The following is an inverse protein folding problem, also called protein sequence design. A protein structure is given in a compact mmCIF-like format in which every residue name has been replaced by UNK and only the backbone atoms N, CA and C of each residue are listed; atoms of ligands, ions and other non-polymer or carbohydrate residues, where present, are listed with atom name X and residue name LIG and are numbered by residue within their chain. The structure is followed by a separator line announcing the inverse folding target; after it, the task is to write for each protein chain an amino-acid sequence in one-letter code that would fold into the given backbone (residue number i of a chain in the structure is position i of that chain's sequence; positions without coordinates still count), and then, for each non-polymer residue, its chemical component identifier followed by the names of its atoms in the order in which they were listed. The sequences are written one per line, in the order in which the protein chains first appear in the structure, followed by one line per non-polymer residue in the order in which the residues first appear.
data_IF_304699759296
#
_entry.id   IF_304699759296
#
_cell.length_a   1.000
_cell.length_b   1.000
_cell.length_c   1.000
_cell.angle_alpha   90.00
_cell.angle_beta   90.00
_cell.angle_gamma   90.00
#
_symmetry.space_group_name_H-M   'P 1'
#
loop_
_entity.id
_entity.type
_entity.pdbx_description
1 polymer ?
#
# COMPACT_ATOMS: atom_id res chain seq x y z
N UNK A 1 -12.74 2.43 -19.54
CA UNK A 1 -12.74 2.38 -20.99
C UNK A 1 -13.02 3.91 -21.68
N UNK A 2 -14.03 4.46 -21.61
CA UNK A 2 -13.83 5.89 -22.40
C UNK A 2 -12.77 6.90 -22.07
N UNK A 3 -11.97 6.89 -20.81
CA UNK A 3 -10.72 7.61 -20.48
C UNK A 3 -9.54 7.38 -21.54
N UNK A 4 -9.71 5.89 -21.92
CA UNK A 4 -8.46 5.47 -22.86
C UNK A 4 -9.00 5.41 -24.28
N UNK A 5 -10.11 5.64 -24.45
CA UNK A 5 -10.44 5.73 -26.13
C UNK A 5 -9.35 6.50 -26.61
N UNK A 6 -10.01 6.66 -27.95
CA UNK A 6 -9.95 7.56 -28.57
C UNK A 6 -10.64 8.49 -28.77
N UNK A 7 -9.93 10.02 -28.83
CA UNK A 7 -11.20 10.87 -29.06
C UNK A 7 -12.29 11.24 -30.84
N UNK A 8 -13.70 10.79 -30.64
CA UNK A 8 -14.09 11.51 -31.98
C UNK A 8 -13.65 12.74 -32.51
N UNK A 9 -13.46 12.76 -34.02
CA UNK A 9 -13.14 14.08 -34.51
C UNK A 9 -14.02 15.05 -34.57
N UNK A 10 -13.39 16.06 -34.29
CA UNK A 10 -13.76 17.20 -33.70
C UNK A 10 -14.03 17.67 -32.25
N UNK A 11 -14.02 16.97 -31.39
CA UNK A 11 -14.50 17.00 -29.69
C UNK A 11 -13.13 17.07 -29.84
N UNK A 12 -12.81 17.58 -28.38
CA UNK A 12 -11.88 17.93 -27.38
C UNK A 12 -11.91 16.79 -26.02
N UNK A 13 -11.06 16.11 -25.77
CA UNK A 13 -11.08 15.47 -24.66
C UNK A 13 -10.36 15.94 -23.28
N UNK A 14 -10.79 16.11 -22.13
CA UNK A 14 -10.05 16.57 -20.90
C UNK A 14 -10.06 14.82 -19.96
N UNK A 15 -8.62 14.52 -19.69
CA UNK A 15 -8.78 13.42 -18.86
C UNK A 15 -8.44 13.69 -17.35
N UNK A 16 -8.68 13.54 -16.21
CA UNK A 16 -8.56 13.52 -15.07
C UNK A 16 -7.69 12.73 -14.62
N UNK A 17 -6.83 12.24 -14.29
CA UNK A 17 -6.37 11.15 -13.95
C UNK A 17 -5.46 11.05 -12.57
N UNK A 18 -5.00 10.50 -11.56
CA UNK A 18 -3.91 10.36 -10.53
C UNK A 18 -2.92 9.89 -11.19
N UNK A 19 -1.74 9.49 -10.21
CA UNK A 19 -0.35 8.85 -10.47
C UNK A 19 -0.54 7.47 -11.39
N UNK A 20 -1.84 6.75 -11.44
CA UNK A 20 -2.18 5.57 -12.33
C UNK A 20 -1.81 5.67 -13.76
N UNK A 21 -1.54 7.01 -14.03
CA UNK A 21 -1.36 7.78 -15.82
C UNK A 21 0.30 7.86 -15.61
N UNK A 22 0.99 7.84 -14.51
CA UNK A 22 2.50 8.02 -15.15
C UNK A 22 2.71 6.53 -15.68
N UNK A 23 2.44 4.98 -15.51
CA UNK A 23 2.91 4.08 -15.47
C UNK A 23 2.14 3.05 -16.20
N UNK A 24 0.88 3.18 -15.66
CA UNK A 24 0.15 1.96 -16.08
C UNK A 24 -1.03 1.78 -17.12
N UNK A 25 -1.29 3.24 -17.57
CA UNK A 25 -2.53 3.66 -18.53
C UNK A 25 -1.33 4.29 -19.59
N UNK A 26 -1.57 3.54 -21.20
CA UNK A 26 -1.38 4.56 -22.22
C UNK A 26 -2.80 4.93 -22.70
N UNK A 27 -2.95 6.27 -22.68
CA UNK A 27 -4.07 7.17 -23.28
C UNK A 27 -3.61 8.09 -24.75
N UNK A 28 -4.07 7.39 -25.79
CA UNK A 28 -3.88 7.73 -26.95
C UNK A 28 -4.76 9.22 -27.25
N UNK A 29 -3.76 9.95 -28.11
CA UNK A 29 -4.33 11.22 -28.23
C UNK A 29 -3.23 12.21 -27.49
N UNK A 30 -3.32 11.88 -26.58
CA UNK A 30 -2.52 13.39 -25.37
C UNK A 30 -1.32 13.85 -25.66
N UNK A 31 -1.45 15.30 -26.05
CA UNK A 31 -0.58 16.45 -26.56
C UNK A 31 -0.31 17.07 -25.34
N UNK A 32 -1.17 17.58 -24.56
CA UNK A 32 -1.27 18.04 -23.45
C UNK A 32 -1.09 17.84 -22.16
N UNK A 33 -0.34 17.95 -21.46
CA UNK A 33 -0.47 17.53 -19.76
C UNK A 33 -0.17 18.99 -18.79
N UNK A 34 -1.12 18.67 -18.53
CA UNK A 34 -1.02 20.19 -16.81
C UNK A 34 -0.85 19.16 -15.51
N UNK A 35 0.00 19.41 -15.15
CA UNK A 35 0.74 18.65 -13.76
C UNK A 35 0.74 19.59 -12.91
N UNK A 36 -0.30 19.09 -11.54
CA UNK A 36 -0.16 19.63 -10.31
C UNK A 36 1.16 19.78 -9.57
N UNK A 37 1.71 18.57 -9.49
CA UNK A 37 3.22 18.57 -9.01
C UNK A 37 2.94 18.16 -7.63
N UNK A 38 1.69 17.39 -7.69
CA UNK A 38 1.52 16.59 -6.12
C UNK A 38 0.75 15.40 -6.39
N UNK A 39 1.13 14.51 -5.73
CA UNK A 39 0.51 12.97 -5.47
C UNK A 39 0.54 12.71 -4.51
N UNK A 40 -0.80 10.90 -4.22
CA UNK A 40 -0.81 10.50 -2.83
C UNK A 40 -0.51 9.79 -2.60
N UNK A 41 0.26 9.82 -1.54
CA UNK A 41 0.36 8.44 -1.28
C UNK A 41 0.35 7.81 -0.15
N UNK A 42 0.13 6.22 -0.07
CA UNK A 42 -0.33 5.61 0.91
C UNK A 42 1.14 5.81 2.38
N UNK A 43 0.62 6.02 3.16
CA UNK A 43 1.75 6.03 4.22
C UNK A 43 0.90 5.43 5.92
N UNK A 44 1.75 4.50 6.24
CA UNK A 44 1.62 3.86 7.35
C UNK A 44 2.15 4.68 8.50
N UNK A 45 1.01 4.75 9.72
CA UNK A 45 0.82 5.51 10.91
C UNK A 45 1.10 5.22 12.22
N UNK A 46 2.38 4.03 12.56
CA UNK A 46 2.79 3.07 13.90
C UNK A 46 1.60 3.66 15.31
N UNK A 47 1.67 5.33 15.10
CA UNK A 47 1.03 6.05 16.60
C UNK A 47 -0.50 5.38 16.60
N UNK A 48 -1.26 5.11 15.12
CA UNK A 48 -2.79 5.05 15.28
C UNK A 48 -2.49 3.20 14.41
N UNK A 49 -2.02 3.00 14.61
CA UNK A 49 -1.81 1.86 13.26
C UNK A 49 -2.80 1.67 11.96
N UNK A 50 -2.82 2.67 11.20
CA UNK A 50 -3.80 3.05 9.96
C UNK A 50 -2.97 3.16 9.24
N UNK A 51 -2.94 3.10 8.01
CA UNK A 51 -2.49 3.55 6.55
C UNK A 51 -3.37 5.00 6.38
N UNK A 52 -2.53 5.85 5.71
CA UNK A 52 -3.42 7.30 5.64
C UNK A 52 -2.82 7.83 4.64
N UNK A 53 -4.37 8.08 3.54
CA UNK A 53 -3.43 9.21 2.40
C UNK A 53 -2.78 10.45 2.18
N UNK A 54 -1.40 10.33 1.73
CA UNK A 54 -1.07 12.08 2.03
C UNK A 54 -1.23 12.71 0.82
N UNK A 55 -1.17 13.91 0.99
CA UNK A 55 -0.64 14.68 -0.41
C UNK A 55 0.97 15.39 -0.14
N UNK A 56 1.66 14.68 -0.93
CA UNK A 56 2.92 14.93 -1.30
C UNK A 56 3.64 15.65 -2.07
N UNK A 57 4.74 16.82 -2.76
CA UNK A 57 4.85 16.99 -3.88
C UNK A 57 5.48 15.48 -4.93
N UNK A 58 5.24 15.42 -5.63
CA UNK A 58 6.19 14.37 -6.75
C UNK A 58 7.63 14.56 -6.70
N UNK A 59 8.22 13.29 -7.42
CA UNK A 59 9.71 13.20 -7.30
C UNK A 59 9.74 13.72 -8.65
N UNK A 60 11.17 14.14 -8.90
CA UNK A 60 12.04 14.80 -10.40
C UNK A 60 11.42 13.40 -11.37
N UNK A 61 11.87 12.59 -11.11
CA UNK A 61 11.61 11.35 -12.35
C UNK A 61 9.71 10.91 -12.36
N UNK A 62 9.02 10.87 -11.47
CA UNK A 62 7.41 10.87 -11.34
C UNK A 62 7.36 12.28 -12.72
N UNK A 63 7.41 13.49 -12.38
CA UNK A 63 7.27 14.43 -13.01
C UNK A 63 7.98 14.42 -14.42
N UNK A 64 8.51 13.73 -14.53
CA UNK A 64 9.66 13.42 -16.11
C UNK A 64 8.48 12.40 -16.72
N UNK A 65 8.19 11.65 -15.79
CA UNK A 65 7.25 10.21 -16.86
C UNK A 65 5.63 10.92 -17.27
N UNK A 66 5.30 11.60 -16.22
CA UNK A 66 4.03 12.45 -16.46
C UNK A 66 4.15 13.14 -17.77
N UNK A 67 5.46 14.03 -17.71
CA UNK A 67 5.58 15.08 -18.80
C UNK A 67 6.09 14.24 -20.43
N UNK A 68 6.29 12.81 -20.25
CA UNK A 68 6.64 11.86 -21.05
C UNK A 68 4.92 11.57 -21.87
N UNK A 69 3.73 11.89 -21.43
CA UNK A 69 2.45 11.39 -21.59
C UNK A 69 2.04 12.08 -22.79
N UNK A 70 2.57 13.47 -22.88
CA UNK A 70 2.35 14.68 -23.90
C UNK A 70 2.98 14.21 -24.78
N UNK A 71 4.16 13.86 -25.13
CA UNK A 71 5.00 13.68 -26.24
C UNK A 71 4.91 12.02 -26.82
N UNK A 72 4.32 11.62 -26.35
CA UNK A 72 4.21 9.92 -26.56
C UNK A 72 4.38 9.62 -28.29
N UNK A 73 2.98 9.99 -28.68
CA UNK A 73 2.67 9.84 -30.34
C UNK A 73 2.80 11.07 -31.52
N UNK A 74 3.00 12.61 -30.79
CA UNK A 74 3.48 13.53 -31.51
C UNK A 74 4.18 14.56 -30.47
N UNK A 75 4.50 15.92 -30.96
CA UNK A 75 4.92 16.97 -30.33
C UNK A 75 3.63 17.36 -29.41
N UNK A 76 4.07 17.36 -27.82
CA UNK A 76 3.23 17.60 -27.04
C UNK A 76 3.91 18.84 -26.20
N UNK A 77 3.27 19.47 -24.96
CA UNK A 77 3.38 20.70 -24.61
C UNK A 77 3.06 20.06 -22.99
N UNK A 78 3.77 20.59 -21.93
CA UNK A 78 3.99 20.42 -20.53
C UNK A 78 3.43 21.72 -19.54
N UNK A 79 2.18 21.70 -19.00
CA UNK A 79 2.56 22.90 -18.17
C UNK A 79 2.52 22.60 -16.66
N UNK A 80 3.49 22.53 -16.07
CA UNK A 80 3.61 22.51 -14.56
C UNK A 80 3.19 23.78 -13.89
N UNK A 81 2.32 23.35 -12.76
CA UNK A 81 1.80 24.41 -11.61
C UNK A 81 2.72 24.54 -10.99
N UNK A 82 3.94 24.74 -11.06
CA UNK A 82 5.20 24.60 -10.37
C UNK A 82 6.15 25.80 -10.61
N UNK A 83 6.77 26.57 -9.86
CA UNK A 83 7.94 27.32 -10.43
C UNK A 83 9.22 26.17 -10.70
N UNK A 84 10.40 26.56 -11.37
CA UNK A 84 11.16 26.50 -11.79
C UNK A 84 12.12 25.97 -10.36
N UNK A 85 12.59 26.91 -9.88
CA UNK A 85 13.08 26.50 -8.61
C UNK A 85 13.12 25.42 -7.77
N UNK A 86 11.42 25.67 -7.44
CA UNK A 86 10.85 24.29 -6.78
C UNK A 86 11.10 23.04 -7.79
N UNK A 87 10.71 22.96 -8.70
CA UNK A 87 11.03 22.22 -9.65
C UNK A 87 12.84 21.73 -9.67
N UNK A 88 13.87 22.61 -9.17
CA UNK A 88 15.53 21.94 -9.26
C UNK A 88 15.21 21.02 -7.59
N UNK A 89 14.56 21.90 -6.79
CA UNK A 89 14.32 20.83 -5.40
C UNK A 89 13.70 19.66 -4.76
N UNK A 90 13.00 19.25 -6.11
CA UNK A 90 12.40 18.23 -5.97
C UNK A 90 13.71 16.97 -5.75
N UNK A 91 12.92 15.85 -4.81
CA UNK A 91 13.43 14.54 -5.01
C UNK A 91 13.76 13.84 -6.02
N UNK A 92 14.77 13.28 -6.09
CA UNK A 92 15.39 12.14 -7.59
C UNK A 92 14.01 11.16 -8.16
N UNK A 93 13.70 10.42 -6.56
CA UNK A 93 13.03 9.69 -7.09
C UNK A 93 12.11 9.36 -6.15
N UNK A 94 10.53 8.89 -6.08
CA UNK A 94 9.51 8.34 -4.88
C UNK A 94 10.57 7.20 -3.97
N UNK A 95 10.15 7.25 -2.68
CA UNK A 95 10.46 6.05 -2.03
C UNK A 95 9.69 4.98 -2.57
N UNK A 96 10.56 4.40 -2.19
CA UNK A 96 9.81 2.59 -2.23
C UNK A 96 9.01 2.58 -1.41
N UNK A 97 7.74 1.84 -2.08
CA UNK A 97 6.11 1.44 -1.02
C UNK A 97 6.90 1.04 0.41
N UNK A 98 8.07 0.00 0.30
CA UNK A 98 8.06 -0.36 1.57
C UNK A 98 8.71 -0.20 2.67
N UNK A 99 9.48 1.06 2.21
CA UNK A 99 9.46 2.01 3.77
C UNK A 99 8.94 2.17 4.68
N UNK A 100 7.34 3.19 3.86
CA UNK A 100 6.47 3.79 4.03
C UNK A 100 5.48 2.81 4.29
N UNK A 101 5.42 1.53 4.07
CA UNK A 101 4.01 0.84 4.43
C UNK A 101 4.26 -0.26 6.13
N UNK A 102 2.61 -0.69 6.27
CA UNK A 102 2.39 -1.24 7.07
C UNK A 102 3.06 -2.55 6.93
N UNK A 103 4.33 -3.21 7.71
CA UNK A 103 4.92 -4.64 7.66
C UNK A 103 4.56 -5.60 8.51
N UNK A 104 3.42 -5.15 9.05
CA UNK A 104 2.88 -6.84 10.06
C UNK A 104 2.39 -7.56 8.62
N UNK A 105 1.83 -7.23 7.96
CA UNK A 105 1.45 -8.57 6.73
C UNK A 105 2.66 -9.22 6.26
N UNK A 106 3.52 -8.36 5.78
CA UNK A 106 5.03 -8.85 5.53
C UNK A 106 5.49 -9.83 6.80
N UNK A 107 5.57 -9.36 7.39
CA UNK A 107 6.48 -10.06 8.78
C UNK A 107 5.41 -11.44 9.25
N UNK A 108 4.12 -11.49 9.19
CA UNK A 108 3.16 -12.55 9.03
C UNK A 108 3.90 -13.80 8.25
N UNK A 109 3.93 -13.04 6.71
CA UNK A 109 3.72 -14.29 5.96
C UNK A 109 5.29 -14.84 5.93
N UNK A 110 6.41 -13.92 5.88
CA UNK A 110 7.94 -14.46 6.21
C UNK A 110 7.68 -15.72 7.79
N UNK A 111 7.30 -14.91 8.52
CA UNK A 111 6.86 -16.03 9.65
C UNK A 111 6.26 -17.27 9.30
N UNK A 112 5.17 -17.43 8.56
CA UNK A 112 4.81 -18.90 7.71
C UNK A 112 5.66 -19.41 6.83
N UNK A 113 6.52 -18.63 6.52
CA UNK A 113 7.79 -19.37 5.55
C UNK A 113 8.76 -19.96 6.19
N UNK A 114 8.30 -19.87 7.17
CA UNK A 114 9.84 -19.79 8.28
C UNK A 114 11.18 -18.94 7.95
N UNK A 115 10.80 -17.94 6.91
CA UNK A 115 11.91 -16.98 7.32
C UNK A 115 12.49 -16.41 8.52
N UNK A 116 13.56 -16.49 9.00
CA UNK A 116 13.92 -15.93 10.27
C UNK A 116 14.98 -14.95 9.75
N UNK A 117 15.72 -14.94 8.94
CA UNK A 117 16.49 -13.78 8.32
C UNK A 117 16.60 -13.14 7.51
N UNK A 118 15.65 -12.11 7.06
CA UNK A 118 15.61 -11.31 6.11
C UNK A 118 16.31 -10.98 4.95
N UNK A 119 17.66 -10.77 5.65
CA UNK A 119 19.01 -10.54 4.91
C UNK A 119 18.94 -11.84 4.13
N UNK A 120 18.40 -13.27 4.18
CA UNK A 120 18.46 -13.88 3.18
C UNK A 120 18.42 -14.26 1.85
N UNK A 121 16.65 -13.03 2.24
CA UNK A 121 15.99 -12.74 0.33
C UNK A 121 16.74 -11.42 -0.46
N UNK A 122 16.81 -12.00 -1.26
CA UNK A 122 17.08 -11.16 -2.41
C UNK A 122 16.01 -9.89 -2.40
N UNK A 123 16.19 -8.96 -1.75
CA UNK A 123 15.00 -7.76 -1.75
C UNK A 123 16.32 -6.50 -3.22
N UNK A 124 14.55 -6.55 -3.62
CA UNK A 124 15.13 -5.04 -4.78
C UNK A 124 15.66 -4.14 -3.47
N UNK A 125 14.63 -3.80 -2.73
CA UNK A 125 14.70 -2.45 -1.71
C UNK A 125 14.37 -3.73 -0.05
N UNK A 126 15.00 -3.62 0.50
CA UNK A 126 14.80 -4.03 1.90
C UNK A 126 13.89 -3.61 3.00
N UNK A 127 13.18 -4.20 3.59
CA UNK A 127 12.27 -3.47 4.53
C UNK A 127 13.11 -2.42 5.73
N UNK A 128 12.46 -1.55 6.12
CA UNK A 128 13.31 -0.96 7.15
C UNK A 128 13.40 -2.25 8.59
N UNK A 129 14.49 -2.02 8.93
CA UNK A 129 14.53 -3.31 10.35
C UNK A 129 13.86 -2.41 11.31
N UNK A 130 13.40 -1.02 11.47
CA UNK A 130 13.18 -0.82 13.01
C UNK A 130 11.18 -1.57 12.34
N UNK A 131 10.88 -1.12 11.40
CA UNK A 131 9.38 -1.32 10.87
C UNK A 131 9.60 -2.42 11.15
N UNK A 132 9.82 -3.34 10.87
CA UNK A 132 9.87 -4.83 10.59
C UNK A 132 9.92 -5.43 12.44
N UNK A 133 10.57 -4.55 12.99
CA UNK A 133 10.87 -5.04 14.69
C UNK A 133 9.47 -4.83 15.29
N UNK A 134 9.08 -3.49 15.38
CA UNK A 134 8.04 -2.95 15.43
C UNK A 134 6.38 -3.86 14.92
N UNK A 135 6.81 -4.54 13.59
CA UNK A 135 5.32 -5.15 13.23
C UNK A 135 5.45 -6.66 13.99
N UNK A 136 6.85 -7.38 13.77
CA UNK A 136 6.91 -8.41 14.62
C UNK A 136 6.53 -7.99 16.23
N UNK A 137 6.94 -7.21 16.86
CA UNK A 137 6.25 -7.21 18.66
C UNK A 137 4.65 -7.23 18.21
N UNK A 138 3.99 -6.66 17.56
CA UNK A 138 2.71 -6.37 16.73
C UNK A 138 1.73 -7.95 16.88
N UNK A 139 2.88 -8.55 16.29
CA UNK A 139 2.30 -9.93 15.85
C UNK A 139 2.46 -10.61 17.09
N UNK A 140 3.34 -10.64 17.95
CA UNK A 140 3.24 -11.14 19.22
C UNK A 140 2.57 -10.88 20.80
N UNK A 141 1.84 -9.36 20.73
CA UNK A 141 1.09 -8.70 21.49
C UNK A 141 -0.58 -9.95 20.66
N UNK A 142 -0.63 -10.33 19.09
CA UNK A 142 -2.10 -10.54 18.58
C UNK A 142 -2.16 -11.98 19.24
N UNK A 143 -0.33 -12.70 19.48
CA UNK A 143 -0.67 -13.85 19.79
C UNK A 143 0.02 -14.77 18.25
N UNK A 144 -0.05 -14.44 17.05
CA UNK A 144 0.46 -14.93 16.00
C UNK A 144 1.99 -15.60 16.09
N UNK A 145 2.83 -14.76 16.51
CA UNK A 145 4.26 -15.42 17.27
C UNK A 145 4.23 -15.10 18.28
N UNK A 146 5.10 -16.76 18.89
CA UNK A 146 5.88 -16.53 19.89
C UNK A 146 6.75 -15.55 20.57
N UNK A 147 7.56 -15.73 21.83
CA UNK A 147 8.37 -14.89 22.02
C UNK A 147 9.54 -14.84 21.62
N UNK A 148 10.36 -16.35 20.84
CA UNK A 148 11.24 -16.15 19.85
C UNK A 148 10.98 -15.57 18.83
N UNK A 149 9.71 -15.73 18.44
CA UNK A 149 9.58 -14.78 16.93
C UNK A 149 9.26 -16.05 15.70
N UNK A 150 8.64 -17.39 16.48
CA UNK A 150 8.09 -18.60 15.75
C UNK A 150 6.65 -18.24 15.51
N UNK A 151 6.17 -18.71 14.30
CA UNK A 151 4.50 -18.80 14.05
C UNK A 151 3.94 -19.74 15.24
N UNK A 152 2.46 -19.26 15.65
CA UNK A 152 1.73 -20.31 16.93
C UNK A 152 0.42 -20.76 15.40
N UNK A 153 0.18 -21.51 16.36
CA UNK A 153 -0.89 -22.18 15.72
C UNK A 153 -2.29 -20.60 15.47
N UNK A 154 -2.25 -20.12 16.17
CA UNK A 154 -3.26 -18.92 16.22
C UNK A 154 -3.03 -17.94 14.76
N UNK A 155 -1.21 -17.72 14.45
CA UNK A 155 -0.55 -17.17 13.70
C UNK A 155 -1.05 -17.75 12.40
N UNK A 156 -0.58 -19.43 12.33
CA UNK A 156 -0.77 -19.59 11.12
C UNK A 156 -1.98 -19.63 10.68
N UNK A 157 -2.99 -19.82 11.47
CA UNK A 157 -4.61 -19.83 10.82
C UNK A 157 -4.69 -18.26 10.55
N UNK A 158 -4.01 -16.82 10.96
CA UNK A 158 -4.28 -15.59 10.46
C UNK A 158 -3.57 -15.55 9.71
N UNK A 159 -2.76 -16.11 9.19
CA UNK A 159 -1.92 -15.92 7.47
C UNK A 159 -2.69 -16.63 6.80
N UNK A 160 -3.14 -17.77 6.84
CA UNK A 160 -4.93 -18.47 5.41
C UNK A 160 -5.61 -17.14 5.52
N UNK A 161 -5.78 -15.97 6.38
CA UNK A 161 -6.67 -15.39 5.96
C UNK A 161 -6.25 -14.10 4.84
N UNK A 162 -7.21 -13.83 3.61
CA UNK A 162 -6.55 -12.72 2.80
C UNK A 162 -6.87 -11.21 3.73
N UNK A 163 -6.53 -11.13 4.74
CA UNK A 163 -7.02 -10.30 6.32
C UNK A 163 -5.72 -9.59 6.83
N UNK A 164 -5.61 -8.23 6.54
CA UNK A 164 -4.75 -7.56 7.82
C UNK A 164 -4.15 -8.49 8.71
N UNK A 165 -3.75 -8.46 9.55
CA UNK A 165 -3.03 -9.58 11.17
C UNK A 165 -4.37 -8.86 12.34
N UNK A 166 -3.98 -7.63 12.28
CA UNK A 166 -5.31 -7.46 13.53
C UNK A 166 -6.88 -7.48 12.93
N UNK A 167 -7.31 -7.43 11.71
CA UNK A 167 -8.46 -8.03 11.71
C UNK A 167 -8.85 -9.90 11.27
N UNK A 168 -7.80 -10.23 11.03
CA UNK A 168 -7.17 -11.36 10.82
C UNK A 168 -7.51 -12.42 12.60
N UNK A 169 -6.80 -11.44 13.40
CA UNK A 169 -6.80 -11.86 14.83
C UNK A 169 -8.59 -11.54 15.89
N UNK A 170 -8.85 -10.28 15.28
CA UNK A 170 -10.72 -9.65 15.67
C UNK A 170 -11.38 -11.02 15.17
N UNK A 171 -11.16 -11.39 14.06
CA UNK A 171 -12.35 -12.50 13.01
C UNK A 171 -12.14 -13.87 13.89
N UNK A 172 -10.77 -14.32 14.45
CA UNK A 172 -10.36 -15.73 14.67
C UNK A 172 -11.04 -15.76 16.27
N UNK A 173 -10.74 -14.93 17.20
CA UNK A 173 -10.93 -14.36 18.66
C UNK A 173 -12.34 -14.42 18.90
N UNK A 174 -13.19 -13.64 17.71
CA UNK A 174 -14.64 -13.96 17.88
C UNK A 174 -15.49 -14.88 17.88
N UNK A 175 -14.60 -15.90 17.15
CA UNK A 175 -15.50 -17.43 16.73
C UNK A 175 -15.31 -18.39 17.68
N UNK A 176 -14.11 -18.12 18.60
CA UNK A 176 -13.91 -18.87 19.95
C UNK A 176 -14.53 -18.29 21.12
N UNK A 177 -14.73 -17.03 21.42
CA UNK A 177 -15.54 -16.35 22.11
C UNK A 177 -17.50 -17.02 22.19
N UNK A 178 -17.88 -16.86 21.03
CA UNK A 178 -19.03 -17.30 20.59
C UNK A 178 -19.33 -19.06 21.06
N UNK A 179 -18.47 -19.80 21.33
CA UNK A 179 -18.51 -21.29 21.72
C UNK A 179 -19.34 -21.62 22.95
N UNK A 180 -19.02 -20.53 23.74
CA UNK A 180 -19.18 -20.47 25.40
C UNK A 180 -20.22 -20.49 26.01
N UNK A 181 -21.82 -20.05 25.22
CA UNK A 181 -22.55 -19.69 26.24
C UNK A 181 -24.00 -20.21 25.24
N UNK A 182 -23.94 -21.82 25.89
CA UNK A 182 -25.22 -23.02 25.35
C UNK A 182 -25.46 -23.62 26.10
N UNK A 183 -25.35 -23.36 27.68
CA UNK A 183 -26.76 -24.18 28.47
C UNK A 183 -26.52 -23.69 29.49
N UNK A 184 -27.93 -23.52 29.05
CA UNK A 184 -28.45 -23.24 30.60
C UNK A 184 -29.35 -24.30 30.62
N UNK A 185 -29.22 -24.83 31.85
CA UNK A 185 -29.81 -25.48 32.67
C UNK A 185 -30.73 -25.50 32.66
N UNK A 186 -32.18 -26.07 32.29
CA UNK A 186 -33.80 -25.61 32.66
C UNK A 186 -33.52 -27.07 33.43
N UNK A 187 -33.27 -26.39 34.86
CA UNK A 187 -33.34 -27.05 36.02
C UNK A 187 -35.16 -27.47 36.28
N UNK A 188 -35.84 -28.63 35.90
CA UNK A 188 -37.08 -28.95 36.07
C UNK A 188 -37.02 -28.94 37.64
N UNK A 189 -38.20 -28.59 38.62
CA UNK A 189 -38.10 -28.40 40.11
C UNK A 189 -39.48 -29.24 39.78
N UNK A 190 -39.66 -30.19 40.31
CA UNK A 190 -41.32 -31.27 40.87
C UNK A 190 -40.91 -30.40 42.42
#
# INVERSE_FOLDING_TARGET
DRAIAPSPPGHRKVVLATSIAESSLTIEGVRCVVDSGLSRVARFSPAVGMTRLETVRVSRASAEQRAGRAGRLALGVVYRLWAMAEHAGLVPYTAPEIADADLAPLALELAAAAVRDVGELAWLDAPPPASLARARELLQWLGALDATGEITAHGARMAQLAAHPRVAHMLLSSREGGTGDGRRETGDGS
#
